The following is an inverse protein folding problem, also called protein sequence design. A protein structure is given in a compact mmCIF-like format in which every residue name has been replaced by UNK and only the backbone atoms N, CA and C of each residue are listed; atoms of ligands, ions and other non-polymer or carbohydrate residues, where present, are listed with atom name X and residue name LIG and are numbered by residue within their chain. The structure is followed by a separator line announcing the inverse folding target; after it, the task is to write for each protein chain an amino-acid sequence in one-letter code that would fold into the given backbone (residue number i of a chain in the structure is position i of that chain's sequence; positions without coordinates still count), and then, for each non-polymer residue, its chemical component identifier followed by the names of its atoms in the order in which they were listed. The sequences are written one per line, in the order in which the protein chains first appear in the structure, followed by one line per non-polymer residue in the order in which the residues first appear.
data_IF_257139731778
#
_entry.id   IF_257139731778
#
_cell.length_a   1.000
_cell.length_b   1.000
_cell.length_c   1.000
_cell.angle_alpha   90.00
_cell.angle_beta   90.00
_cell.angle_gamma   90.00
#
_symmetry.space_group_name_H-M   'P 1'
#
loop_
_entity.id
_entity.type
_entity.pdbx_description
1 polymer ?
#
# COMPACT_ATOMS: atom_id res chain seq x y z
N UNK A 1 -12.43 -7.88 -5.22
CA UNK A 1 -11.00 -7.99 -4.65
C UNK A 1 -9.70 -8.16 -6.28
N UNK A 2 -8.55 -7.52 -5.53
CA UNK A 2 -8.26 -7.59 -6.95
C UNK A 2 -7.03 -8.67 -6.06
N UNK A 3 -6.01 -9.11 -6.83
CA UNK A 3 -5.34 -10.68 -6.69
C UNK A 3 -3.91 -9.66 -6.19
N UNK A 4 -3.82 -8.44 -6.24
CA UNK A 4 -2.69 -7.72 -6.45
C UNK A 4 -2.66 -7.26 -4.70
N UNK A 5 -3.45 -6.84 -4.17
CA UNK A 5 -3.66 -7.34 -2.61
C UNK A 5 -3.40 -8.34 -2.01
N UNK A 6 -3.99 -9.68 -2.36
CA UNK A 6 -3.71 -10.55 -2.00
C UNK A 6 -2.02 -10.86 -1.88
N UNK A 7 -1.24 -10.93 -3.23
CA UNK A 7 0.20 -10.94 -3.32
C UNK A 7 0.73 -10.03 -2.29
N UNK A 8 0.09 -8.66 -1.86
CA UNK A 8 1.26 -8.05 -1.17
C UNK A 8 0.86 -8.25 0.48
N UNK A 9 -0.51 -8.96 0.83
CA UNK A 9 -0.29 -9.54 1.82
C UNK A 9 0.62 -10.61 2.43
N UNK A 10 0.60 -12.25 1.43
CA UNK A 10 1.13 -13.12 1.61
C UNK A 10 2.64 -12.67 1.29
N UNK A 11 3.05 -11.74 0.57
CA UNK A 11 4.39 -11.69 0.61
C UNK A 11 5.01 -11.18 1.82
N UNK A 12 4.37 -10.16 2.60
CA UNK A 12 4.41 -9.22 3.73
C UNK A 12 4.75 -10.24 5.15
N UNK A 13 3.26 -11.31 4.96
CA UNK A 13 3.31 -12.47 6.20
C UNK A 13 4.52 -13.31 5.81
N UNK A 14 4.83 -13.34 4.48
CA UNK A 14 6.12 -14.18 4.72
C UNK A 14 7.50 -13.61 5.28
N UNK A 15 7.72 -12.36 4.72
CA UNK A 15 8.64 -11.51 5.43
C UNK A 15 8.42 -11.89 7.22
N UNK A 16 7.25 -11.34 7.54
CA UNK A 16 7.70 -11.16 8.93
C UNK A 16 8.00 -12.73 9.90
N UNK A 17 7.61 -14.15 8.95
CA UNK A 17 7.72 -15.03 9.64
C UNK A 17 9.45 -15.45 9.36
N UNK A 18 9.59 -15.18 8.32
CA UNK A 18 11.23 -15.51 8.05
C UNK A 18 12.02 -14.45 8.97
N UNK A 19 12.10 -12.70 9.24
CA UNK A 19 12.74 -11.99 9.82
C UNK A 19 12.45 -11.58 11.37
N UNK A 20 11.26 -12.13 11.45
CA UNK A 20 10.79 -12.11 12.85
C UNK A 20 11.05 -10.81 13.74
N UNK A 21 10.82 -9.77 12.84
CA UNK A 21 10.72 -8.52 13.53
C UNK A 21 10.18 -8.44 15.18
N UNK A 22 10.60 -7.35 15.55
CA UNK A 22 10.06 -6.95 16.81
C UNK A 22 8.65 -5.89 16.74
N UNK A 23 8.51 -5.92 17.66
CA UNK A 23 7.24 -4.95 18.10
C UNK A 23 7.46 -3.66 17.28
N UNK A 24 6.43 -2.98 16.17
CA UNK A 24 6.74 -1.58 15.89
C UNK A 24 7.69 -1.61 14.34
N UNK A 25 7.40 -2.56 13.78
CA UNK A 25 7.54 -2.64 12.29
C UNK A 25 7.11 -1.71 11.67
N UNK A 26 7.76 -0.58 10.65
CA UNK A 26 7.56 0.16 9.63
C UNK A 26 7.47 -0.12 8.52
N UNK A 27 6.49 -0.09 7.83
CA UNK A 27 5.97 -0.76 6.95
C UNK A 27 6.01 0.11 5.99
N UNK A 28 7.49 0.71 4.92
CA UNK A 28 7.63 2.06 4.37
C UNK A 28 6.77 1.52 2.90
N UNK A 29 5.46 2.16 2.33
CA UNK A 29 4.95 1.75 0.49
C UNK A 29 5.04 2.95 -0.06
N UNK A 30 4.29 2.74 -1.31
CA UNK A 30 3.58 3.81 -1.96
C UNK A 30 2.19 3.59 -1.74
N UNK A 31 1.85 4.59 -2.54
CA UNK A 31 0.25 5.03 -2.03
C UNK A 31 -0.60 4.16 -3.61
N UNK A 32 0.11 2.97 -3.91
CA UNK A 32 -0.11 2.19 -5.18
C UNK A 32 -2.06 0.95 -4.39
N UNK A 33 -2.45 0.58 -5.36
CA UNK A 33 -3.72 0.55 -4.94
C UNK A 33 -3.63 -0.77 -3.74
N UNK A 34 -2.61 -1.72 -4.47
CA UNK A 34 -2.64 -2.55 -3.24
C UNK A 34 -2.45 -2.55 -1.71
N UNK A 35 -1.54 -1.75 -1.60
CA UNK A 35 -1.47 -0.88 0.03
C UNK A 35 -2.20 0.06 0.32
N UNK A 36 -3.05 0.70 -0.57
CA UNK A 36 -4.34 1.82 0.05
C UNK A 36 -5.51 0.41 -0.01
N UNK A 37 -5.83 -0.93 -0.37
CA UNK A 37 -6.48 -1.82 -0.08
C UNK A 37 -6.96 -1.78 1.46
N UNK A 38 -8.36 -1.51 1.71
CA UNK A 38 -9.18 -2.02 2.65
C UNK A 38 -8.91 -3.10 3.53
N UNK A 39 -8.49 -4.22 2.87
CA UNK A 39 -8.31 -5.52 3.26
C UNK A 39 -6.22 -5.71 3.84
N UNK A 40 -5.74 -5.14 2.93
CA UNK A 40 -4.05 -4.54 3.01
C UNK A 40 -3.85 -3.87 4.33
N UNK A 41 -4.78 -2.49 4.87
CA UNK A 41 -4.44 -1.99 5.73
C UNK A 41 -5.15 -2.62 7.54
N UNK A 42 -6.33 -3.65 7.00
CA UNK A 42 -6.43 -4.63 8.54
C UNK A 42 -5.60 -5.58 8.27
N UNK A 43 -5.52 -6.21 7.68
CA UNK A 43 -3.99 -7.27 7.85
C UNK A 43 -2.75 -6.25 8.33
N UNK A 44 -2.75 -5.81 8.18
CA UNK A 44 -1.30 -4.53 8.45
C UNK A 44 -1.69 -4.38 10.31
N UNK A 45 -2.87 -3.67 10.59
CA UNK A 45 -3.39 -3.77 11.82
C UNK A 45 -2.84 -5.01 12.79
N UNK A 46 -3.63 -6.00 12.19
CA UNK A 46 -3.68 -7.73 12.99
C UNK A 46 -2.32 -7.92 13.18
N UNK A 47 -0.98 -8.02 12.31
CA UNK A 47 -0.29 -8.15 12.14
C UNK A 47 1.13 -7.14 13.25
N UNK A 48 0.27 -6.16 13.92
CA UNK A 48 0.93 -5.06 14.59
C UNK A 48 1.72 -3.90 13.81
N UNK A 49 1.79 -4.17 12.15
CA UNK A 49 2.66 -3.03 11.41
C UNK A 49 2.00 -2.04 11.04
N UNK A 50 3.05 -1.04 11.57
CA UNK A 50 2.79 0.54 11.31
C UNK A 50 2.84 0.56 9.60
N UNK A 51 2.08 1.07 8.94
CA UNK A 51 2.40 1.36 7.86
C UNK A 51 2.43 2.97 7.67
N UNK A 52 3.49 3.26 6.28
CA UNK A 52 4.18 4.60 6.65
C UNK A 52 3.70 4.63 4.85
N UNK A 53 3.30 5.77 4.23
CA UNK A 53 3.06 5.95 3.00
C UNK A 53 3.66 7.11 2.01
N UNK A 54 4.35 6.77 1.34
CA UNK A 54 4.87 8.08 0.70
C UNK A 54 3.34 8.98 -0.26
N UNK A 55 3.98 9.99 -0.67
CA UNK A 55 2.91 10.73 -1.29
C UNK A 55 2.18 10.14 -2.76
N UNK A 56 1.02 10.41 -2.61
CA UNK A 56 0.73 10.17 -3.46
C UNK A 56 0.69 10.43 -4.70
N UNK A 57 1.37 9.89 -5.93
CA UNK A 57 1.82 10.60 -7.40
C UNK A 57 0.22 11.01 -7.83
N UNK A 58 -0.85 10.73 -7.75
CA UNK A 58 -2.23 10.31 -8.37
C UNK A 58 -2.88 11.55 -8.33
N UNK A 59 -1.99 12.98 -8.94
CA UNK A 59 -3.69 14.48 -9.18
C UNK A 59 -2.65 14.87 -10.16
N UNK A 60 -1.21 14.76 -11.05
CA UNK A 60 -0.84 15.52 -11.90
C UNK A 60 -1.26 15.27 -13.22
N UNK A 61 -1.18 13.92 -13.40
CA UNK A 61 -1.36 13.34 -14.51
C UNK A 61 -2.84 13.43 -15.62
N UNK A 62 -3.92 13.33 -14.27
CA UNK A 62 -5.17 13.64 -14.91
C UNK A 62 -5.89 15.22 -15.02
N UNK A 63 -5.30 15.95 -13.81
CA UNK A 63 -5.56 17.60 -14.32
C UNK A 63 -4.84 18.06 -15.23
N UNK A 64 -3.92 17.47 -15.97
CA UNK A 64 -3.57 18.38 -17.18
C UNK A 64 -4.17 17.99 -18.74
N UNK A 65 -5.13 16.14 -18.33
CA UNK A 65 -5.40 15.45 -19.47
C UNK A 65 -6.59 16.30 -19.59
N UNK A 66 -7.24 16.72 -18.25
CA UNK A 66 -8.38 17.09 -18.47
C UNK A 66 -8.39 18.79 -18.70
N UNK A 67 -7.55 19.53 -18.89
CA UNK A 67 -7.33 20.74 -19.09
C UNK A 67 -6.59 20.87 -20.81
N UNK A 68 -5.74 19.69 -21.44
CA UNK A 68 -5.94 19.38 -22.95
C UNK A 68 -7.16 19.16 -23.39
N UNK A 69 -7.89 18.87 -22.73
CA UNK A 69 -8.99 18.00 -23.46
C UNK A 69 -10.14 19.34 -24.00
N UNK A 70 -10.16 20.36 -22.56
CA UNK A 70 -11.00 21.00 -22.59
C UNK A 70 -10.55 22.42 -23.22
N UNK A 71 -9.80 22.64 -24.31
CA UNK A 71 -9.46 23.94 -25.19
C UNK A 71 -9.33 23.20 -26.59
#
# INVERSE_FOLDING_TARGET
MSIHTELAMETLKRAIKKEKPSSGLLLHSDQGRPFTSQKFVDFCKSQGVIQSMSKAQHHKLKKNLKESVNR
#
